data_IF_626255947069
#
_entry.id   IF_626255947069
#
_cell.length_a   1.000
_cell.length_b   1.000
_cell.length_c   1.000
_cell.angle_alpha   90.00
_cell.angle_beta   90.00
_cell.angle_gamma   90.00
#
_symmetry.space_group_name_H-M   'P 1'
#
loop_
_entity.id
_entity.type
_entity.pdbx_description
1 polymer ?
#
# COMPACT_ATOMS: atom_id res chain seq x y z
N UNK A 1 -0.89 24.65 -15.26
CA UNK A 1 -1.29 24.19 -13.42
C UNK A 1 -0.95 22.44 -13.94
N UNK A 2 0.40 22.26 -13.52
CA UNK A 2 1.07 21.16 -13.47
C UNK A 2 0.40 20.07 -12.50
N UNK A 3 -0.35 19.38 -12.63
CA UNK A 3 -0.89 18.35 -11.43
C UNK A 3 0.18 16.93 -11.91
N UNK A 4 0.78 16.60 -12.68
CA UNK A 4 1.42 15.27 -12.92
C UNK A 4 2.71 15.09 -11.78
N UNK A 5 3.12 15.68 -10.89
CA UNK A 5 4.62 15.60 -10.25
C UNK A 5 3.90 15.18 -8.64
N UNK A 6 2.82 14.23 -8.68
CA UNK A 6 2.79 13.63 -6.81
C UNK A 6 2.15 12.42 -7.31
N UNK A 7 2.26 11.38 -8.29
CA UNK A 7 1.17 10.38 -8.76
C UNK A 7 2.10 8.99 -7.53
N UNK A 8 3.08 8.93 -7.52
CA UNK A 8 3.43 7.89 -7.07
C UNK A 8 4.28 7.58 -5.86
N UNK A 9 4.70 8.65 -5.06
CA UNK A 9 5.88 8.66 -3.98
C UNK A 9 4.74 9.10 -3.10
N UNK A 10 3.56 9.68 -2.62
CA UNK A 10 3.23 9.48 -1.42
C UNK A 10 2.14 8.27 -0.97
N UNK A 11 2.24 8.34 0.15
CA UNK A 11 1.02 7.29 0.74
C UNK A 11 -0.30 6.99 0.72
N UNK A 12 -0.80 6.79 0.42
CA UNK A 12 -2.61 6.63 0.33
C UNK A 12 -2.80 5.45 1.19
N UNK A 13 -3.56 6.18 2.13
CA UNK A 13 -4.52 5.51 2.59
C UNK A 13 -5.86 5.08 2.20
N UNK A 14 -6.07 4.08 2.42
CA UNK A 14 -7.56 2.97 2.54
C UNK A 14 -8.84 4.19 2.88
N UNK A 15 -9.76 4.89 2.12
CA UNK A 15 -10.30 6.01 2.09
C UNK A 15 -11.57 4.69 2.75
N UNK A 16 -12.09 4.17 2.79
CA UNK A 16 -12.99 2.83 3.80
C UNK A 16 -12.55 2.81 5.05
N UNK A 17 -11.19 3.21 5.33
CA UNK A 17 -10.63 3.28 6.87
C UNK A 17 -11.14 4.24 7.96
N UNK A 18 -12.12 4.49 8.96
CA UNK A 18 -12.76 5.63 9.91
C UNK A 18 -11.81 5.94 11.20
N UNK A 19 -11.01 4.35 11.20
CA UNK A 19 -10.65 3.92 12.72
C UNK A 19 -8.99 4.38 12.62
N UNK A 20 -8.33 3.62 14.20
CA UNK A 20 -6.96 3.73 14.05
C UNK A 20 -6.56 2.35 13.35
N UNK A 21 -5.39 2.03 12.79
CA UNK A 21 -4.97 1.31 11.90
C UNK A 21 -5.31 0.85 10.26
N UNK A 22 -5.43 2.26 10.18
CA UNK A 22 -5.43 1.62 8.44
C UNK A 22 -4.62 1.94 7.44
N UNK A 23 -4.40 0.51 6.39
CA UNK A 23 -3.59 0.01 5.69
C UNK A 23 -3.12 1.79 4.94
N UNK A 24 -1.88 1.98 4.43
CA UNK A 24 -1.35 2.63 3.78
C UNK A 24 -0.47 1.98 2.41
N UNK A 25 -0.49 2.09 1.49
CA UNK A 25 0.23 2.15 0.31
C UNK A 25 1.52 3.23 -0.14
N UNK A 26 2.42 2.85 -0.59
CA UNK A 26 3.28 3.89 -1.57
C UNK A 26 3.93 3.05 -2.96
N UNK A 27 3.96 3.49 -3.73
CA UNK A 27 5.22 2.87 -4.46
C UNK A 27 6.34 3.26 -4.83
N UNK A 28 7.33 2.86 -4.77
CA UNK A 28 8.78 2.75 -4.68
C UNK A 28 9.37 2.18 -5.62
N UNK A 29 9.88 2.68 -6.66
CA UNK A 29 10.37 1.97 -7.68
C UNK A 29 9.11 1.42 -8.73
N UNK A 30 10.08 0.22 -8.16
CA UNK A 30 9.47 -0.87 -8.61
C UNK A 30 8.46 -1.70 -7.89
N UNK A 31 8.88 -1.18 -6.69
CA UNK A 31 7.68 -1.98 -5.81
C UNK A 31 6.37 -1.31 -5.07
N UNK A 32 5.89 -1.89 -4.17
CA UNK A 32 5.37 -1.22 -3.02
C UNK A 32 5.57 -1.39 -1.96
N UNK A 33 5.50 -0.14 -1.09
CA UNK A 33 5.35 -0.46 0.41
C UNK A 33 4.03 -0.79 0.83
N UNK A 34 3.84 -0.80 2.06
CA UNK A 34 2.59 -1.43 2.48
C UNK A 34 2.60 -1.33 4.42
N UNK A 35 2.21 -0.53 4.77
CA UNK A 35 2.33 -0.16 6.46
C UNK A 35 1.01 0.17 6.61
N UNK A 36 0.56 -0.01 8.45
CA UNK A 36 -0.37 -0.04 9.06
C UNK A 36 -0.17 1.85 9.21
N UNK A 37 -1.12 2.66 9.72
CA UNK A 37 -0.80 3.94 9.71
C UNK A 37 -0.72 4.17 11.78
N UNK A 38 -1.06 3.22 12.32
CA UNK A 38 -0.68 3.09 14.05
C UNK A 38 0.69 3.22 14.09
N UNK A 39 1.58 2.05 12.68
CA UNK A 39 2.82 1.61 13.20
C UNK A 39 3.62 1.92 12.04
N UNK A 40 3.60 3.29 11.81
CA UNK A 40 4.30 3.68 10.30
C UNK A 40 5.77 3.05 9.85
N UNK A 41 6.65 2.62 11.13
CA UNK A 41 7.60 2.04 11.05
C UNK A 41 8.04 0.91 10.75
N UNK A 42 6.75 -0.03 11.13
CA UNK A 42 6.64 -1.20 10.58
C UNK A 42 6.02 -1.55 9.01
N UNK A 43 7.10 -0.96 8.03
CA UNK A 43 6.99 -0.51 6.63
C UNK A 43 7.36 -2.46 5.98
N UNK A 44 6.40 -2.95 5.42
CA UNK A 44 6.75 -4.02 4.53
C UNK A 44 6.90 -4.00 3.02
N UNK A 45 7.94 -4.18 2.40
CA UNK A 45 8.33 -3.99 0.90
C UNK A 45 8.03 -5.12 0.18
N UNK A 46 7.66 -5.10 -0.95
CA UNK A 46 7.01 -6.19 -1.84
C UNK A 46 8.12 -5.70 -3.18
N UNK A 47 8.08 -6.49 -4.15
CA UNK A 47 7.98 -6.26 -5.52
C UNK A 47 7.12 -6.12 -6.21
N UNK A 48 7.17 -5.89 -7.61
CA UNK A 48 5.60 -5.80 -8.66
C UNK A 48 5.36 -7.04 -8.47
N UNK A 49 5.89 -8.06 -8.54
CA UNK A 49 5.52 -9.73 -8.59
C UNK A 49 5.15 -9.99 -7.40
N UNK A 50 5.72 -10.07 -6.22
CA UNK A 50 5.03 -10.40 -5.00
C UNK A 50 3.85 -9.11 -4.63
N UNK A 51 3.52 -7.56 -5.06
CA UNK A 51 2.67 -7.16 -4.87
C UNK A 51 1.53 -8.06 -5.62
N UNK A 52 1.54 -8.13 -6.99
CA UNK A 52 0.53 -8.73 -7.80
C UNK A 52 -0.23 -10.11 -7.42
N UNK A 53 0.92 -11.16 -6.54
CA UNK A 53 0.39 -12.34 -6.15
C UNK A 53 -0.76 -11.70 -4.79
N UNK A 54 0.08 -10.79 -3.59
CA UNK A 54 -0.65 -10.38 -2.76
C UNK A 54 -2.28 -10.18 -2.94
N UNK A 55 -2.16 -9.14 -3.73
CA UNK A 55 -3.30 -8.82 -4.18
C UNK A 55 -4.09 -9.74 -4.82
N UNK A 56 -4.03 -10.56 -5.45
CA UNK A 56 -5.07 -11.44 -5.73
C UNK A 56 -5.36 -12.57 -4.52
N UNK A 57 -4.54 -12.97 -3.49
CA UNK A 57 -4.53 -13.23 -2.47
C UNK A 57 -5.70 -12.53 -1.34
N UNK A 58 -5.59 -11.25 -1.31
CA UNK A 58 -6.27 -10.75 -0.66
C UNK A 58 -7.95 -10.72 -1.67
N UNK A 59 -8.30 -10.51 -2.88
CA UNK A 59 -9.39 -10.45 -3.85
C UNK A 59 -9.67 -11.96 -3.69
N UNK A 60 -8.92 -13.02 -3.73
CA UNK A 60 -9.14 -14.77 -3.65
C UNK A 60 -9.60 -15.02 -1.76
N UNK A 61 -9.37 -13.80 -0.90
CA UNK A 61 -10.20 -14.29 0.23
C UNK A 61 -9.04 -14.98 0.94
N UNK A 62 -8.06 -14.91 0.59
CA UNK A 62 -6.42 -15.79 1.38
C UNK A 62 -5.70 -15.12 2.48
N UNK A 63 -6.27 -15.92 3.66
CA UNK A 63 -5.82 -14.98 4.82
C UNK A 63 -4.80 -16.16 5.76
N UNK A 64 -4.86 -16.98 5.31
CA UNK A 64 -4.41 -18.35 6.28
C UNK A 64 -2.50 -18.35 6.30
#
# INVERSE_FOLDING_TARGET
>A
MSWRESGGEEWRRSGRCEASACAEVKVDGDGVLIRSSEEPERTVRLTAAEWVAFRDGVVAGDFD
#
